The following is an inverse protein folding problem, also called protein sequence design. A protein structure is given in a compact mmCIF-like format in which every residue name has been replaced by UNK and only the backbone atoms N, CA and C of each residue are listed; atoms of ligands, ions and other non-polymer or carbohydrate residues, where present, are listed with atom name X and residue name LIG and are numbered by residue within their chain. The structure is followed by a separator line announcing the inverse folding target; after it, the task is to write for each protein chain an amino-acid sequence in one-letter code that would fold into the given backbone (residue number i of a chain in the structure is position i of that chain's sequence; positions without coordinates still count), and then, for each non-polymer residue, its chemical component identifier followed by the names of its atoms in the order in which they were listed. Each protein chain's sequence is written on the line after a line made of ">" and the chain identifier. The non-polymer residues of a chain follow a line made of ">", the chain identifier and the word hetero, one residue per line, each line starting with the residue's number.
data_IF_430303689362
#
_entry.id   IF_430303689362
#
_cell.length_a   1.000
_cell.length_b   1.000
_cell.length_c   1.000
_cell.angle_alpha   90.00
_cell.angle_beta   90.00
_cell.angle_gamma   90.00
#
_symmetry.space_group_name_H-M   'P 1'
#
loop_
_entity.id
_entity.type
_entity.pdbx_description
1 polymer ?
#
# COMPACT_ATOMS: atom_id res chain seq x y z
N UNK A 1 -2.96 6.40 61.44
CA UNK A 1 -1.53 7.10 60.57
C UNK A 1 -1.53 7.85 60.03
N UNK A 2 -1.35 9.48 60.44
CA UNK A 2 -1.20 10.66 59.27
C UNK A 2 -0.06 11.15 59.06
N UNK A 3 0.09 11.09 57.85
CA UNK A 3 1.45 11.93 57.44
C UNK A 3 1.22 13.07 56.89
N UNK A 4 2.02 13.72 57.61
CA UNK A 4 2.33 15.32 57.73
C UNK A 4 3.34 15.50 56.56
N UNK A 5 2.92 15.99 55.65
CA UNK A 5 3.99 17.24 54.89
C UNK A 5 4.67 18.22 55.34
N UNK A 6 5.98 18.20 54.97
CA UNK A 6 6.58 19.62 55.17
C UNK A 6 6.15 20.51 54.05
N UNK A 7 6.46 21.70 54.81
CA UNK A 7 6.31 22.83 54.07
C UNK A 7 7.71 23.55 53.40
N UNK A 8 8.21 23.39 52.28
CA UNK A 8 9.26 23.97 52.23
C UNK A 8 9.33 25.37 51.86
N UNK A 9 9.89 26.76 52.38
CA UNK A 9 10.10 28.17 52.20
C UNK A 9 10.86 28.43 51.34
N UNK A 10 10.35 29.22 50.14
CA UNK A 10 11.40 29.37 49.05
C UNK A 10 12.32 30.74 49.46
N UNK A 11 12.92 31.21 50.00
CA UNK A 11 13.80 32.35 49.75
C UNK A 11 14.54 32.95 48.42
N UNK A 12 14.62 34.29 47.83
CA UNK A 12 15.22 34.38 46.54
C UNK A 12 16.98 34.92 47.06
N UNK A 13 17.69 35.09 45.87
CA UNK A 13 18.75 35.68 45.79
C UNK A 13 19.00 36.18 44.48
N UNK A 14 19.35 37.17 44.07
CA UNK A 14 19.68 37.70 43.04
C UNK A 14 21.45 37.60 43.03
N UNK A 15 21.83 36.99 41.46
CA UNK A 15 23.17 37.34 41.03
C UNK A 15 23.37 37.57 39.77
N UNK A 16 23.67 38.71 39.28
CA UNK A 16 24.00 38.48 37.64
C UNK A 16 25.62 38.04 37.53
N UNK A 17 25.70 37.36 36.59
CA UNK A 17 26.75 36.84 36.30
C UNK A 17 26.40 36.27 34.70
N UNK A 18 26.97 36.69 33.80
CA UNK A 18 27.70 36.25 32.54
C UNK A 18 27.66 34.86 32.56
N UNK A 19 26.61 33.99 32.24
CA UNK A 19 27.10 32.51 31.47
C UNK A 19 25.93 32.46 30.66
N UNK A 20 26.05 33.31 30.11
CA UNK A 20 24.37 33.13 29.08
C UNK A 20 25.16 33.03 27.18
N UNK A 21 26.21 31.68 27.17
CA UNK A 21 26.09 31.49 25.24
C UNK A 21 26.47 29.89 25.58
N UNK A 22 26.61 29.48 26.68
CA UNK A 22 27.05 27.93 26.80
C UNK A 22 25.60 26.78 26.73
N UNK A 23 24.87 27.21 27.31
CA UNK A 23 23.93 26.19 27.44
C UNK A 23 22.66 25.99 26.47
N UNK A 24 22.97 27.00 25.41
CA UNK A 24 21.54 26.78 24.22
C UNK A 24 22.53 25.71 23.16
N UNK A 25 23.75 25.39 23.48
CA UNK A 25 23.96 24.54 22.37
C UNK A 25 24.11 23.14 22.85
N UNK A 26 24.10 22.73 24.70
CA UNK A 26 23.78 21.64 24.81
C UNK A 26 22.24 21.14 24.92
N UNK A 27 20.97 21.45 24.37
CA UNK A 27 19.85 21.86 24.26
C UNK A 27 19.30 21.20 22.57
N UNK A 28 20.40 21.15 21.98
CA UNK A 28 20.46 20.89 20.25
C UNK A 28 20.76 19.55 20.15
N UNK A 29 21.31 18.54 20.71
CA UNK A 29 21.82 17.53 21.11
C UNK A 29 20.81 16.24 21.50
N UNK A 30 19.08 16.80 21.30
CA UNK A 30 17.80 15.92 21.27
C UNK A 30 18.16 14.84 20.40
N UNK A 31 18.80 13.62 20.78
CA UNK A 31 18.83 12.60 19.57
C UNK A 31 17.16 12.32 19.75
N UNK A 32 16.36 12.82 18.41
CA UNK A 32 15.66 12.40 18.01
C UNK A 32 15.73 10.81 17.98
N UNK A 33 14.80 10.41 18.58
CA UNK A 33 14.52 8.58 17.91
C UNK A 33 14.01 8.91 16.92
N UNK A 34 14.75 8.69 15.87
CA UNK A 34 13.99 8.87 14.39
C UNK A 34 13.09 8.33 14.29
N UNK A 35 11.66 8.69 13.90
CA UNK A 35 10.63 7.80 13.35
C UNK A 35 10.75 6.46 13.05
N UNK A 36 10.81 5.43 13.73
CA UNK A 36 10.77 3.83 13.35
C UNK A 36 9.88 3.55 12.15
N UNK A 37 10.18 3.17 11.21
CA UNK A 37 8.76 2.58 10.42
C UNK A 37 8.86 1.61 10.68
N UNK A 38 7.68 0.60 10.32
CA UNK A 38 7.79 -0.68 10.66
C UNK A 38 8.57 -1.31 9.70
N UNK A 39 8.67 -3.10 9.95
CA UNK A 39 9.12 -3.84 9.53
C UNK A 39 9.25 -3.74 8.00
N UNK A 40 8.25 -3.69 7.47
CA UNK A 40 7.52 -3.77 6.38
C UNK A 40 7.38 -2.50 5.16
N UNK A 41 8.95 -2.51 4.88
CA UNK A 41 8.61 -0.79 4.56
C UNK A 41 7.92 -0.80 2.41
N UNK A 42 8.44 -2.08 2.19
CA UNK A 42 7.94 -2.59 0.69
C UNK A 42 6.88 -3.29 0.57
N UNK A 43 5.84 -3.47 1.58
CA UNK A 43 4.54 -4.30 1.57
C UNK A 43 3.38 -3.83 0.56
N UNK A 44 3.23 -4.77 -0.37
CA UNK A 44 2.14 -4.12 -1.24
C UNK A 44 0.98 -4.68 -1.05
N UNK A 45 -0.28 -4.05 -1.56
CA UNK A 45 -1.45 -4.66 -1.05
C UNK A 45 -2.48 -4.78 -2.40
N UNK A 46 -2.14 -6.37 -2.79
CA UNK A 46 -2.60 -6.27 -4.38
C UNK A 46 -4.38 -7.18 -4.44
N UNK A 47 -4.53 -7.24 -5.60
CA UNK A 47 -6.01 -7.81 -5.78
C UNK A 47 -5.40 -9.62 -6.94
N UNK A 48 -6.06 -10.03 -6.49
CA UNK A 48 -5.79 -11.44 -7.61
C UNK A 48 -6.91 -11.99 -8.17
N UNK A 49 -7.25 -12.24 -9.63
CA UNK A 49 -8.72 -13.09 -10.05
C UNK A 49 -8.19 -14.32 -10.41
N UNK A 50 -9.17 -14.96 -9.74
CA UNK A 50 -9.40 -16.30 -9.67
C UNK A 50 -11.03 -17.02 -10.59
N UNK A 51 -11.27 -17.69 -11.50
CA UNK A 51 -12.33 -17.94 -11.48
C UNK A 51 -13.04 -19.09 -10.86
N UNK A 52 -14.27 -17.97 -10.48
CA UNK A 52 -15.38 -19.00 -9.27
C UNK A 52 -15.29 -20.23 -9.41
N UNK A 53 -15.06 -21.08 -8.82
CA UNK A 53 -15.35 -22.79 -8.52
C UNK A 53 -15.92 -23.22 -6.98
N UNK A 54 -16.28 -24.27 -6.51
CA UNK A 54 -17.04 -24.46 -5.45
C UNK A 54 -15.92 -24.88 -4.01
N UNK A 55 -14.22 -24.22 -4.88
CA UNK A 55 -13.46 -24.73 -3.67
C UNK A 55 -12.50 -23.87 -3.33
N UNK A 56 -12.53 -22.87 -3.51
CA UNK A 56 -11.70 -21.57 -2.56
C UNK A 56 -11.57 -21.77 -1.50
N UNK A 57 -10.36 -21.60 -0.90
CA UNK A 57 -9.57 -21.68 0.27
C UNK A 57 -8.14 -20.46 0.35
N UNK A 58 -8.53 -20.00 1.85
CA UNK A 58 -7.56 -18.67 1.80
C UNK A 58 -5.70 -19.26 1.30
N UNK A 59 -5.66 -20.81 1.44
CA UNK A 59 -4.26 -21.31 0.38
C UNK A 59 -4.54 -21.04 -0.84
N UNK A 60 -5.54 -21.63 -1.60
CA UNK A 60 -5.91 -21.14 -2.80
C UNK A 60 -5.20 -19.97 -3.47
N UNK A 61 -5.31 -19.18 -3.03
CA UNK A 61 -4.80 -17.65 -3.24
C UNK A 61 -3.43 -17.29 -2.82
N UNK A 62 -2.73 -18.13 -2.81
CA UNK A 62 -0.92 -18.08 -2.51
C UNK A 62 -0.37 -17.96 -3.55
N UNK A 63 0.87 -17.04 -3.80
CA UNK A 63 1.20 -17.08 -5.22
C UNK A 63 3.07 -17.04 -4.61
N UNK A 64 3.59 -17.45 -5.62
CA UNK A 64 5.05 -17.42 -5.46
C UNK A 64 5.87 -16.28 -6.27
N UNK A 65 5.22 -15.89 -7.22
CA UNK A 65 5.79 -14.47 -7.58
C UNK A 65 5.13 -14.11 -8.51
N UNK A 66 5.68 -12.13 -8.87
CA UNK A 66 4.26 -11.58 -8.89
C UNK A 66 3.79 -11.44 -10.73
N UNK A 67 4.43 -12.56 -11.19
CA UNK A 67 3.94 -12.78 -12.83
C UNK A 67 2.49 -13.95 -12.60
N UNK A 68 2.43 -14.43 -11.61
CA UNK A 68 1.02 -15.25 -11.48
C UNK A 68 -0.23 -13.96 -11.27
N UNK A 69 0.00 -13.08 -10.95
CA UNK A 69 -1.00 -12.14 -10.56
C UNK A 69 -2.18 -11.65 -11.45
N UNK A 70 -2.82 -12.92 -11.68
CA UNK A 70 -4.08 -11.71 -12.73
C UNK A 70 -4.62 -10.91 -12.09
N UNK A 71 -5.07 -9.38 -12.86
CA UNK A 71 -5.32 -8.25 -12.94
C UNK A 71 -6.52 -8.02 -13.60
N UNK A 72 -7.04 -9.07 -14.23
CA UNK A 72 -8.11 -8.47 -15.32
C UNK A 72 -9.06 -9.76 -15.31
N UNK A 73 -10.35 -9.34 -15.51
CA UNK A 73 -11.45 -10.47 -15.51
C UNK A 73 -12.59 -10.25 -16.52
N UNK A 74 -13.43 -10.87 -17.14
CA UNK A 74 -14.21 -10.40 -18.06
C UNK A 74 -15.80 -10.05 -17.13
N UNK A 75 -17.14 -9.57 -18.19
CA UNK A 75 -18.02 -9.71 -18.10
C UNK A 75 -18.68 -10.61 -17.43
N UNK A 76 -19.92 -11.07 -16.46
CA UNK A 76 -21.11 -11.87 -16.85
C UNK A 76 -21.56 -12.00 -18.07
N UNK A 77 -21.51 -13.39 -18.01
CA UNK A 77 -21.77 -13.99 -16.96
C UNK A 77 -20.48 -14.66 -15.92
N UNK A 78 -18.90 -14.12 -16.49
CA UNK A 78 -18.26 -14.81 -15.29
C UNK A 78 -18.60 -14.35 -14.11
N UNK A 79 -17.85 -15.30 -13.08
CA UNK A 79 -18.24 -14.86 -11.95
C UNK A 79 -16.57 -15.12 -10.99
N UNK A 80 -16.08 -14.76 -10.22
CA UNK A 80 -14.82 -14.86 -9.95
C UNK A 80 -14.57 -14.57 -8.26
N UNK A 81 -13.34 -15.46 -7.61
CA UNK A 81 -13.20 -14.65 -6.53
C UNK A 81 -11.90 -14.26 -6.61
N UNK A 82 -11.53 -13.24 -6.10
CA UNK A 82 -10.74 -11.75 -6.08
C UNK A 82 -10.06 -11.96 -4.64
N UNK A 83 -8.50 -12.56 -4.79
CA UNK A 83 -8.38 -12.74 -3.98
C UNK A 83 -7.53 -11.07 -3.39
N UNK A 84 -7.47 -10.84 -2.30
CA UNK A 84 -6.43 -9.55 -1.74
C UNK A 84 -5.95 -10.08 -0.85
N UNK A 85 -4.41 -9.76 -0.70
CA UNK A 85 -3.03 -10.50 -0.41
C UNK A 85 -2.15 -9.18 -0.23
N UNK A 86 -1.46 -9.42 0.57
CA UNK A 86 -0.03 -8.70 1.11
C UNK A 86 1.32 -9.29 0.58
N UNK A 87 1.94 -8.32 -0.51
CA UNK A 87 2.99 -9.05 -0.74
C UNK A 87 4.34 -8.19 -0.94
N UNK A 88 5.25 -8.40 -0.94
CA UNK A 88 6.83 -7.95 -0.17
C UNK A 88 7.05 -7.60 0.61
N UNK A 89 6.42 -8.19 1.47
CA UNK A 89 6.52 -7.76 2.75
C UNK A 89 8.17 -8.26 3.05
N UNK A 90 9.06 -7.94 4.16
CA UNK A 90 10.63 -8.29 4.60
C UNK A 90 10.50 -9.33 5.24
N UNK A 91 11.03 -10.26 4.49
CA UNK A 91 11.01 -11.91 5.31
C UNK A 91 12.44 -11.67 6.69
N UNK A 92 11.03 -12.72 7.53
CA UNK A 92 11.36 -12.72 9.24
C UNK A 92 10.79 -11.74 9.80
N UNK A 93 10.28 -10.18 9.66
CA UNK A 93 9.56 -9.21 10.12
C UNK A 93 8.12 -9.84 10.22
N UNK A 94 7.80 -10.64 9.08
CA UNK A 94 6.54 -10.87 9.45
C UNK A 94 5.11 -10.04 9.00
N UNK A 95 3.91 -10.58 8.92
CA UNK A 95 2.87 -9.89 8.64
C UNK A 95 2.00 -10.45 9.68
N UNK A 96 1.35 -9.43 10.70
CA UNK A 96 0.34 -9.65 12.13
C UNK A 96 -1.22 -9.16 11.73
N UNK A 97 -1.03 -7.82 10.72
CA UNK A 97 -2.18 -6.67 11.04
C UNK A 97 -2.09 -6.61 9.36
N UNK A 98 -3.30 -5.85 8.66
CA UNK A 98 -3.49 -5.38 7.92
C UNK A 98 -4.91 -4.91 8.14
N UNK A 99 -4.97 -3.37 7.24
CA UNK A 99 -6.04 -2.22 7.16
C UNK A 99 -6.16 -2.23 5.74
N UNK A 100 -7.34 -1.66 5.11
CA UNK A 100 -7.06 -1.53 3.78
C UNK A 100 -8.72 -1.11 3.44
N UNK A 101 -8.74 -0.38 2.62
CA UNK A 101 -10.11 0.23 1.64
C UNK A 101 -11.12 -0.61 0.58
N UNK A 102 -11.46 -0.34 0.25
CA UNK A 102 -11.93 -0.72 -1.12
C UNK A 102 -13.03 0.03 -1.76
N UNK A 103 -12.98 0.30 -3.21
CA UNK A 103 -13.52 0.85 -4.03
C UNK A 103 -13.77 0.52 -5.57
N UNK A 104 -15.24 0.61 -5.70
CA UNK A 104 -15.61 0.40 -7.27
C UNK A 104 -17.23 0.83 -6.99
N UNK A 105 -18.27 0.42 -8.50
CA UNK A 105 -19.81 1.07 -8.86
C UNK A 105 -20.15 0.04 -8.00
N UNK A 106 -20.96 0.03 -7.19
CA UNK A 106 -21.72 -0.73 -5.88
C UNK A 106 -23.56 -0.26 -6.75
N UNK A 107 -23.46 0.36 -7.91
CA UNK A 107 -24.74 0.38 -8.37
C UNK A 107 -25.55 -0.85 -8.87
N UNK A 108 -26.26 -0.89 -8.10
CA UNK A 108 -26.96 -2.92 -8.49
C UNK A 108 -26.71 -3.24 -9.92
N UNK A 109 -25.87 -4.36 -10.40
CA UNK A 109 -25.88 -4.81 -11.41
C UNK A 109 -25.43 -3.83 -12.58
N UNK A 110 -24.44 -3.03 -12.37
CA UNK A 110 -23.90 -1.99 -13.27
C UNK A 110 -22.25 -2.43 -12.38
N UNK A 111 -21.10 -2.20 -13.39
CA UNK A 111 -19.69 -2.65 -12.54
C UNK A 111 -19.94 -3.51 -11.90
N UNK A 112 -19.03 -3.95 -10.48
CA UNK A 112 -18.51 -4.72 -9.59
C UNK A 112 -20.05 -4.98 -8.98
N UNK A 113 -20.51 -5.91 -8.65
CA UNK A 113 -21.32 -6.60 -7.55
C UNK A 113 -20.50 -7.42 -7.08
N UNK A 114 -20.08 -7.16 -5.61
CA UNK A 114 -19.65 -7.89 -4.81
C UNK A 114 -20.95 -8.64 -3.89
N UNK A 115 -20.44 -10.15 -3.73
CA UNK A 115 -21.94 -10.75 -3.59
C UNK A 115 -21.72 -11.15 -1.80
N UNK A 116 -20.30 -11.22 -1.45
CA UNK A 116 -19.53 -11.99 -0.10
C UNK A 116 -17.92 -11.76 -0.10
N UNK A 117 -17.79 -12.07 1.24
CA UNK A 117 -16.33 -12.20 1.82
C UNK A 117 -15.91 -12.48 2.38
N UNK A 118 -15.06 -14.08 2.18
CA UNK A 118 -14.48 -14.48 3.17
C UNK A 118 -13.25 -14.07 3.91
N UNK A 119 -13.05 -13.65 4.65
CA UNK A 119 -11.59 -13.72 5.89
C UNK A 119 -11.10 -14.68 5.63
N UNK A 120 -9.73 -14.24 5.92
CA UNK A 120 -8.51 -15.58 6.23
C UNK A 120 -7.55 -15.15 7.24
N UNK A 121 -8.26 -13.82 8.31
CA UNK A 121 -7.79 -13.39 9.83
C UNK A 121 -7.91 -13.87 10.78
N UNK A 122 -7.71 -13.94 11.75
CA UNK A 122 -8.43 -14.38 13.13
C UNK A 122 -9.62 -13.76 13.64
N UNK A 123 -8.99 -12.11 13.29
CA UNK A 123 -10.08 -11.44 13.69
C UNK A 123 -10.45 -10.20 12.63
N UNK A 124 -10.84 -9.65 12.86
CA UNK A 124 -11.73 -8.45 11.82
C UNK A 124 -12.41 -7.25 12.09
N UNK A 125 -12.58 -6.10 11.79
CA UNK A 125 -13.01 -5.22 12.06
C UNK A 125 -13.53 -4.16 11.10
N UNK A 126 -14.53 -4.67 10.21
CA UNK A 126 -15.48 -4.33 8.87
C UNK A 126 -16.05 -2.77 9.74
N UNK A 127 -15.88 -2.32 8.42
CA UNK A 127 -16.47 -0.98 8.69
C UNK A 127 -18.18 -0.93 8.33
N UNK A 128 -19.14 -0.48 8.70
CA UNK A 128 -20.49 -0.40 8.19
C UNK A 128 -20.48 -0.66 6.65
N UNK A 129 -21.22 -1.51 6.37
CA UNK A 129 -21.33 -1.86 4.42
C UNK A 129 -20.75 -2.41 4.07
N UNK A 130 -19.24 -3.01 5.03
CA UNK A 130 -18.62 -4.15 4.39
C UNK A 130 -18.89 -5.46 4.20
N UNK A 131 -19.05 -5.50 2.80
CA UNK A 131 -17.61 -5.53 1.86
C UNK A 131 -18.48 -4.85 0.44
N UNK A 132 -19.93 -4.78 0.71
CA UNK A 132 -20.94 -4.60 -0.53
C UNK A 132 -21.16 -3.10 -0.80
N UNK A 133 -20.90 -2.26 0.00
CA UNK A 133 -20.80 -0.78 -0.40
C UNK A 133 -19.34 -0.04 -0.93
N UNK A 134 -19.38 0.69 -1.43
CA UNK A 134 -18.24 1.22 -2.13
C UNK A 134 -17.51 2.18 -0.96
N UNK A 135 -16.34 2.27 -0.70
CA UNK A 135 -15.10 3.04 -0.16
C UNK A 135 -15.61 2.56 1.36
N UNK A 136 -15.59 1.54 1.79
CA UNK A 136 -15.95 0.91 2.74
C UNK A 136 -14.66 0.09 3.85
N UNK A 137 -14.09 0.31 3.99
CA UNK A 137 -12.86 -0.98 4.38
C UNK A 137 -12.93 -2.01 5.57
N UNK A 138 -12.06 -2.80 5.77
CA UNK A 138 -11.70 -3.88 7.22
C UNK A 138 -10.53 -3.32 7.49
N UNK A 139 -10.63 -3.70 9.13
CA UNK A 139 -8.99 -3.93 9.90
C UNK A 139 -8.65 -5.17 9.93
N UNK A 140 -7.36 -5.94 9.88
CA UNK A 140 -7.35 -7.56 9.88
C UNK A 140 -6.37 -8.17 10.70
N UNK A 141 -6.48 -8.74 11.92
CA UNK A 141 -5.29 -9.34 12.53
C UNK A 141 -4.99 -10.90 12.64
N UNK A 142 -3.78 -10.88 12.76
CA UNK A 142 -3.69 -12.65 12.84
C UNK A 142 -3.00 -12.74 14.34
N UNK A 143 -2.98 -13.62 14.78
CA UNK A 143 -2.10 -14.08 15.99
C UNK A 143 -0.75 -13.89 15.91
N UNK A 144 -0.18 -12.86 16.70
CA UNK A 144 1.35 -12.84 16.58
C UNK A 144 2.05 -13.81 17.15
N UNK A 145 1.59 -14.87 18.10
CA UNK A 145 2.08 -15.54 18.45
C UNK A 145 1.93 -16.65 17.52
N UNK A 146 0.67 -17.32 17.50
CA UNK A 146 0.96 -18.64 16.62
C UNK A 146 1.05 -18.48 15.04
N UNK A 147 0.93 -17.70 14.82
CA UNK A 147 0.01 -17.09 13.34
C UNK A 147 1.61 -16.37 12.52
N UNK A 148 2.00 -15.94 13.06
CA UNK A 148 3.18 -14.76 12.08
C UNK A 148 3.76 -15.45 11.08
N UNK A 149 3.70 -14.98 9.67
CA UNK A 149 3.95 -15.72 8.75
C UNK A 149 5.33 -14.82 8.25
N UNK A 150 5.92 -15.30 8.19
CA UNK A 150 7.55 -14.62 8.46
C UNK A 150 8.08 -14.41 7.18
N UNK A 151 7.07 -15.07 5.67
CA UNK A 151 7.77 -15.09 4.42
C UNK A 151 7.41 -13.56 3.65
N UNK A 152 6.78 -12.81 4.40
CA UNK A 152 6.44 -11.38 4.20
C UNK A 152 5.27 -11.30 2.98
N UNK A 153 4.72 -12.59 2.83
CA UNK A 153 3.71 -12.39 2.26
C UNK A 153 2.15 -12.96 3.08
N UNK A 154 0.89 -12.45 2.88
CA UNK A 154 0.28 -13.03 3.08
C UNK A 154 -1.68 -13.02 2.32
N UNK A 155 -2.35 -13.88 2.71
CA UNK A 155 -4.10 -13.91 1.97
C UNK A 155 -4.29 -12.89 3.32
N UNK A 156 -5.11 -12.00 2.46
CA UNK A 156 -6.19 -11.18 3.99
C UNK A 156 -7.68 -12.15 3.40
N UNK A 157 -8.16 -12.38 2.77
CA UNK A 157 -9.10 -12.68 2.47
C UNK A 157 -9.70 -13.04 0.59
N UNK A 158 -10.50 -13.16 0.47
CA UNK A 158 -11.19 -12.93 -0.64
C UNK A 158 -12.75 -12.33 -0.70
N UNK A 159 -12.78 -11.56 -2.06
CA UNK A 159 -14.21 -11.25 -2.46
C UNK A 159 -14.59 -12.06 -3.74
N UNK A 160 -15.83 -12.76 -3.73
CA UNK A 160 -17.07 -13.20 -4.09
C UNK A 160 -17.90 -12.42 -4.93
N UNK A 161 -17.26 -12.40 -6.77
CA UNK A 161 -18.39 -10.90 -7.61
C UNK A 161 -18.32 -11.51 -8.25
N UNK A 162 -19.61 -10.37 -9.21
CA UNK A 162 -19.46 -10.77 -10.47
C UNK A 162 -19.48 -8.71 -11.44
N UNK A 163 -18.97 -9.18 -12.90
CA UNK A 163 -18.78 -7.16 -12.88
C UNK A 163 -19.85 -7.71 -14.02
N UNK A 164 -21.06 -6.54 -14.20
CA UNK A 164 -21.96 -6.69 -15.36
C UNK A 164 -22.01 -5.36 -16.00
N UNK A 165 -20.88 -4.70 -15.84
CA UNK A 165 -20.24 -3.37 -17.03
C UNK A 165 -18.47 -3.29 -16.60
N UNK A 166 -18.71 -2.83 -17.54
CA UNK A 166 -16.90 -1.95 -17.29
C UNK A 166 -16.58 -1.72 -16.19
N UNK A 167 -15.35 -1.76 -15.11
CA UNK A 167 -15.63 -1.12 -13.65
C UNK A 167 -14.59 -1.80 -12.89
N UNK A 168 -13.64 -0.74 -12.13
CA UNK A 168 -12.53 -1.72 -11.35
C UNK A 168 -12.65 -1.79 -10.10
N UNK A 169 -12.22 -3.24 -9.46
CA UNK A 169 -12.19 -2.54 -7.66
C UNK A 169 -10.73 -2.65 -7.35
N UNK A 170 -11.00 -1.17 -6.82
CA UNK A 170 -9.35 -0.89 -6.53
C UNK A 170 -9.47 -1.14 -4.69
N UNK A 171 -8.45 -1.40 -4.13
CA UNK A 171 -7.64 -1.41 -3.10
C UNK A 171 -7.34 0.22 -2.71
N UNK A 172 -8.22 1.02 -1.78
CA UNK A 172 -8.29 2.40 -1.25
C UNK A 172 -7.24 2.28 0.40
N UNK A 173 -6.53 3.40 1.06
CA UNK A 173 -6.57 3.68 2.36
C UNK A 173 -7.96 3.47 3.13
N UNK A 174 -8.26 2.85 3.89
CA UNK A 174 -9.43 2.72 4.50
C UNK A 174 -10.19 3.59 5.00
N UNK A 175 -11.64 4.37 4.81
CA UNK A 175 -11.97 5.51 4.83
C UNK A 175 -12.37 6.07 6.29
N UNK A 176 -12.20 5.23 7.36
CA UNK A 176 -12.59 5.39 8.82
C UNK A 176 -11.23 6.20 9.37
N UNK A 177 -9.85 6.25 8.68
CA UNK A 177 -8.61 6.50 9.37
C UNK A 177 -7.40 6.92 8.42
N UNK A 178 -8.05 6.72 6.91
CA UNK A 178 -7.71 7.27 5.73
C UNK A 178 -6.11 6.99 5.58
N UNK A 179 -5.74 5.41 5.98
CA UNK A 179 -5.07 4.74 6.26
C UNK A 179 -5.20 3.21 5.48
N UNK A 180 -4.28 2.71 4.30
CA UNK A 180 -4.04 1.49 3.74
C UNK A 180 -2.60 1.12 4.94
N UNK A 181 -2.51 0.12 5.88
CA UNK A 181 -1.70 -0.63 6.46
C UNK A 181 -1.09 -1.86 6.99
N UNK A 182 -0.08 -2.38 7.15
CA UNK A 182 0.26 -3.43 7.68
C UNK A 182 1.27 -3.38 9.02
N UNK A 183 1.28 -4.32 9.73
CA UNK A 183 2.06 -4.37 11.03
C UNK A 183 2.62 -5.64 10.75
N UNK A 184 3.84 -5.43 11.69
CA UNK A 184 4.32 -6.79 11.56
C UNK A 184 4.47 -7.50 12.64
N UNK A 185 5.27 -9.02 12.82
CA UNK A 185 5.08 -10.00 14.28
C UNK A 185 5.66 -9.37 15.11
N UNK A 186 6.08 -8.00 15.42
CA UNK A 186 7.00 -7.70 17.02
C UNK A 186 7.56 -8.68 17.40
N UNK A 187 8.87 -8.90 16.68
CA UNK A 187 10.00 -10.04 17.12
C UNK A 187 11.07 -9.50 17.61
N UNK A 188 10.75 -7.90 17.02
CA UNK A 188 12.27 -7.57 18.05
C UNK A 188 11.86 -6.44 19.35
N UNK A 189 10.70 -7.17 19.88
CA UNK A 189 10.21 -6.46 21.10
C UNK A 189 9.95 -4.90 21.47
N UNK A 190 9.94 -4.32 20.15
CA UNK A 190 9.45 -3.44 19.50
C UNK A 190 8.32 -2.89 20.06
N UNK A 191 8.03 -1.26 21.03
CA UNK A 191 6.70 -1.16 21.29
C UNK A 191 5.57 -1.09 20.34
N UNK A 192 4.39 -0.96 20.80
CA UNK A 192 3.35 -1.38 20.00
C UNK A 192 3.13 -0.54 18.50
N UNK A 193 3.81 0.54 18.76
CA UNK A 193 3.48 2.00 17.97
C UNK A 193 4.57 2.27 16.94
N UNK A 194 5.77 1.44 17.04
CA UNK A 194 6.78 1.59 16.08
C UNK A 194 6.62 0.33 14.70
N UNK A 195 5.76 -0.53 15.00
CA UNK A 195 5.71 -1.50 13.78
C UNK A 195 4.47 -1.58 12.48
N UNK A 196 4.08 -0.57 12.36
CA UNK A 196 3.27 -0.13 11.77
C UNK A 196 3.28 0.35 10.36
N UNK A 197 3.54 0.12 9.42
CA UNK A 197 3.73 0.75 8.34
C UNK A 197 2.45 1.28 7.01
N UNK A 198 1.95 2.38 6.64
CA UNK A 198 1.58 3.02 6.32
C UNK A 198 2.19 2.95 4.55
N UNK A 199 1.06 2.34 4.30
CA UNK A 199 1.78 2.20 2.31
C UNK A 199 1.44 2.84 1.54
N UNK A 200 1.74 3.78 1.11
CA UNK A 200 1.60 4.53 -0.31
C UNK A 200 0.55 4.30 -1.53
N UNK A 201 -0.57 5.50 -1.50
CA UNK A 201 -1.12 4.77 -2.77
C UNK A 201 -0.53 4.12 -4.19
N UNK A 202 0.92 4.22 -4.57
CA UNK A 202 1.55 3.32 -5.52
C UNK A 202 1.70 2.12 -5.04
N UNK A 203 1.39 1.49 -3.50
CA UNK A 203 1.53 0.47 -2.59
C UNK A 203 0.01 -0.13 -2.95
N UNK A 204 -0.89 -0.33 -3.52
CA UNK A 204 -2.27 -0.14 -3.67
C UNK A 204 -3.02 -0.80 -5.40
N UNK A 205 -3.27 -2.28 -5.37
CA UNK A 205 -3.31 -2.79 -6.21
C UNK A 205 -4.67 -2.57 -6.78
N UNK A 206 -4.95 -2.67 -8.24
CA UNK A 206 -6.58 -2.97 -8.90
C UNK A 206 -6.72 -3.99 -9.99
N UNK A 207 -8.09 -4.36 -9.66
CA UNK A 207 -8.60 -5.26 -10.95
C UNK A 207 -9.40 -4.57 -12.09
N UNK A 208 -9.39 -4.69 -13.00
CA UNK A 208 -10.61 -4.68 -14.26
C UNK A 208 -11.42 -5.62 -14.85
N UNK A 209 -12.28 -5.38 -14.96
CA UNK A 209 -13.44 -5.82 -15.52
C UNK A 209 -13.97 -5.26 -16.47
N UNK A 210 -13.63 -5.80 -17.99
CA UNK A 210 -13.91 -5.25 -19.00
C UNK A 210 -13.55 -4.13 -19.45
N UNK A 211 -12.79 -3.21 -18.89
CA UNK A 211 -12.17 -1.70 -19.54
C UNK A 211 -10.86 -2.19 -19.65
N UNK A 212 -9.44 -2.80 -19.27
CA UNK A 212 -8.36 -3.02 -19.80
C UNK A 212 -7.66 -3.99 -18.81
N UNK A 213 -6.39 -3.22 -18.90
CA UNK A 213 -5.26 -4.23 -17.67
C UNK A 213 -5.80 -3.46 -16.20
N UNK A 214 -5.87 -4.33 -15.32
CA UNK A 214 -5.74 -3.93 -14.03
C UNK A 214 -4.08 -3.38 -13.60
N UNK A 215 -3.90 -3.16 -12.25
CA UNK A 215 -2.12 -2.32 -11.85
C UNK A 215 -1.84 -3.79 -10.56
N UNK A 216 -1.07 -4.37 -10.71
CA UNK A 216 0.05 -4.85 -9.98
C UNK A 216 0.76 -4.23 -9.46
N UNK A 217 1.36 -3.57 -7.88
CA UNK A 217 2.03 -3.11 -7.45
C UNK A 217 3.30 -3.81 -7.01
N UNK A 218 3.15 -5.53 -7.07
CA UNK A 218 4.36 -6.34 -6.99
C UNK A 218 4.95 -6.37 -8.13
N UNK A 219 4.41 -6.25 -9.32
CA UNK A 219 5.47 -6.29 -10.86
C UNK A 219 6.49 -4.99 -10.84
N UNK A 220 7.67 -5.13 -10.37
CA UNK A 220 8.62 -3.97 -10.88
C UNK A 220 8.24 -3.47 -12.61
N UNK A 221 7.80 -4.50 -13.66
CA UNK A 221 7.57 -3.60 -14.62
C UNK A 221 6.66 -2.45 -14.42
N UNK A 222 5.46 -3.04 -13.87
CA UNK A 222 4.43 -1.98 -13.94
C UNK A 222 4.67 -0.69 -12.75
N UNK A 223 5.45 -0.68 -11.91
CA UNK A 223 5.80 0.28 -10.64
C UNK A 223 6.66 1.62 -11.20
N UNK A 224 7.84 0.99 -12.62
CA UNK A 224 8.79 1.89 -13.43
C UNK A 224 7.91 2.49 -14.14
N UNK A 225 6.60 2.09 -14.82
CA UNK A 225 5.89 2.83 -15.74
C UNK A 225 4.90 3.84 -15.07
N UNK A 226 5.04 3.80 -13.67
CA UNK A 226 4.54 5.02 -12.78
C UNK A 226 5.58 6.45 -12.29
N UNK A 227 6.55 5.51 -12.31
CA UNK A 227 8.05 6.77 -12.50
C UNK A 227 8.65 7.81 -13.51
N UNK A 228 7.80 7.03 -14.40
CA UNK A 228 8.29 7.85 -15.50
C UNK A 228 7.02 8.81 -16.15
N UNK A 229 6.78 9.64 -14.99
CA UNK A 229 5.88 11.08 -15.49
C UNK A 229 5.79 11.03 -17.05
N UNK A 230 4.92 11.68 -17.63
CA UNK A 230 4.89 12.52 -18.58
C UNK A 230 5.51 13.74 -18.58
N UNK A 231 6.36 14.23 -19.04
CA UNK A 231 7.29 15.20 -18.75
C UNK A 231 8.59 14.79 -19.28
N UNK A 232 9.25 13.93 -18.64
CA UNK A 232 10.44 13.56 -19.13
C UNK A 232 10.63 13.40 -20.99
N UNK A 233 10.75 14.71 -21.35
CA UNK A 233 11.32 14.84 -22.55
C UNK A 233 12.63 14.12 -22.65
N UNK A 234 12.56 12.99 -23.46
CA UNK A 234 13.76 12.24 -24.24
C UNK A 234 14.92 13.42 -25.25
N UNK A 235 15.94 13.67 -23.72
CA UNK A 235 16.55 14.87 -24.36
C UNK A 235 17.69 13.61 -25.77
N UNK A 236 17.11 12.72 -26.57
CA UNK A 236 18.24 12.57 -27.82
C UNK A 236 17.82 12.63 -29.38
N UNK A 237 16.89 13.70 -29.69
CA UNK A 237 16.30 14.33 -30.92
C UNK A 237 17.22 15.65 -30.29
N UNK A 238 18.61 16.11 -30.82
CA UNK A 238 19.14 17.02 -30.79
C UNK A 238 19.91 16.97 -32.08
N UNK A 239 19.20 17.79 -33.31
CA UNK A 239 19.50 17.34 -34.26
C UNK A 239 21.05 17.29 -34.84
N UNK A 240 21.13 16.46 -35.80
CA UNK A 240 22.07 16.43 -36.59
C UNK A 240 21.09 17.12 -37.98
N UNK A 241 21.74 18.49 -38.00
CA UNK A 241 21.73 19.49 -39.37
C UNK A 241 22.21 18.94 -40.75
N UNK A 242 21.43 18.49 -41.44
CA UNK A 242 22.54 18.25 -42.66
C UNK A 242 22.64 19.30 -43.51
N UNK A 243 23.81 19.33 -44.27
CA UNK A 243 24.15 20.51 -44.96
C UNK A 243 23.30 20.93 -46.20
N UNK A 244 22.99 22.11 -46.45
CA UNK A 244 22.32 21.89 -48.16
C UNK A 244 23.26 21.56 -48.88
N UNK A 245 22.56 20.93 -49.86
CA UNK A 245 22.94 20.71 -51.36
C UNK A 245 23.42 21.99 -52.44
N UNK A 246 24.70 21.89 -52.78
CA UNK A 246 25.27 23.06 -53.68
C UNK A 246 24.65 22.34 -55.46
N UNK A 247 23.85 23.29 -56.11
CA UNK A 247 23.75 23.34 -57.21
C UNK A 247 24.61 23.79 -57.88
N UNK A 248 25.28 22.57 -59.29
CA UNK A 248 26.07 23.51 -59.98
C UNK A 248 25.79 22.95 -61.35
N UNK A 249 25.04 24.04 -61.89
CA UNK A 249 24.79 24.21 -63.27
C UNK A 249 25.97 23.38 -64.53
N UNK A 250 25.68 22.64 -65.74
CA UNK A 250 26.79 22.77 -66.17
C UNK A 250 25.49 22.73 -67.92
N UNK A 251 26.06 23.83 -68.88
CA UNK A 251 25.57 24.45 -69.89
C UNK A 251 25.53 23.36 -70.82
N UNK A 252 25.69 23.33 -72.26
CA UNK A 252 25.91 23.32 -73.46
C UNK A 252 26.02 21.44 -74.03
N UNK A 253 25.77 20.56 -75.04
CA UNK A 253 25.46 21.30 -76.50
C UNK A 253 26.20 20.33 -77.18
N UNK A 254 25.46 20.11 -77.99
CA UNK A 254 25.09 19.41 -79.60
C UNK A 254 24.77 18.33 -79.49
#
# INVERSE_FOLDING_TARGET
>A
MPFSRPVRRCSPAMGPGIASLLVFALLLLSTGEGARAGGNPNAKIILHVVPWNNRHTCTAGQLERPEQVVTRGDLFPARYAVYALVVDGTPGEGISGLQFGISFNDTTRRGVDIIDWQECSLFNWPMPGWPVENATGNLLTWNVVTDCDSSGFRVAGFFYLTAYSPDRLRITPRPADNMAAVIDCLKHGSKNEDCLDVLPNESLGFVDFGGGEGYNPWDPKQNLLKLRKPGSISVRDRGTTSPPDSQSSKTGGR
#
